data_IF_866281987595
#
_entry.id   IF_866281987595
#
_cell.length_a   1.000
_cell.length_b   1.000
_cell.length_c   1.000
_cell.angle_alpha   90.00
_cell.angle_beta   90.00
_cell.angle_gamma   90.00
#
_symmetry.space_group_name_H-M   'P 1'
#
loop_
_entity.id
_entity.type
_entity.pdbx_description
1 polymer ?
#
# COMPACT_ATOMS: atom_id res chain seq x y z
N UNK A 1 40.62 78.59 10.13
CA UNK A 1 38.96 78.54 9.09
C UNK A 1 39.53 77.35 8.55
N UNK A 2 39.09 76.08 8.01
CA UNK A 2 37.89 75.32 8.23
C UNK A 2 37.75 74.05 8.84
N UNK A 3 36.79 72.92 9.49
CA UNK A 3 36.70 72.38 10.00
C UNK A 3 36.69 71.49 8.63
N UNK A 4 36.62 70.10 8.81
CA UNK A 4 35.83 68.72 8.74
C UNK A 4 36.74 67.60 9.36
N UNK A 5 36.41 66.66 9.84
CA UNK A 5 34.98 65.73 10.01
C UNK A 5 35.53 64.44 9.03
N UNK A 6 35.84 63.31 10.05
CA UNK A 6 36.04 61.70 9.12
C UNK A 6 35.60 61.05 10.37
N UNK A 7 34.34 59.96 9.33
CA UNK A 7 33.59 59.00 10.33
C UNK A 7 34.81 57.71 10.51
N UNK A 8 33.92 57.31 11.80
CA UNK A 8 34.26 55.29 11.78
C UNK A 8 33.88 54.49 10.85
N UNK A 9 34.48 53.84 10.36
CA UNK A 9 33.71 52.72 9.26
C UNK A 9 33.93 51.39 9.94
N UNK A 10 32.96 51.09 11.17
CA UNK A 10 32.82 49.54 11.57
C UNK A 10 32.74 48.58 9.90
N UNK A 11 32.92 47.72 10.02
CA UNK A 11 33.35 46.42 8.67
C UNK A 11 32.34 45.57 9.82
N UNK A 12 31.04 45.49 8.88
CA UNK A 12 30.05 44.38 9.01
C UNK A 12 30.29 43.21 8.20
N UNK A 13 31.20 42.23 8.68
CA UNK A 13 31.46 40.85 8.52
C UNK A 13 29.84 40.18 8.43
N UNK A 14 29.29 40.50 6.95
CA UNK A 14 28.33 39.57 6.69
C UNK A 14 28.41 37.78 5.94
N UNK A 15 28.24 36.78 7.01
CA UNK A 15 28.39 35.70 6.88
C UNK A 15 27.39 35.16 5.96
N UNK A 16 27.88 35.00 4.81
CA UNK A 16 26.81 34.30 3.58
C UNK A 16 26.95 32.81 3.95
N UNK A 17 25.83 32.33 4.53
CA UNK A 17 25.75 31.35 4.57
C UNK A 17 25.11 30.32 3.14
N UNK A 18 26.45 29.64 2.20
CA UNK A 18 25.65 28.94 1.18
C UNK A 18 24.73 27.58 1.85
N UNK A 19 23.53 28.07 1.78
CA UNK A 19 22.88 26.73 1.69
C UNK A 19 22.76 25.89 -0.12
N UNK A 20 23.58 25.58 0.20
CA UNK A 20 23.81 24.34 -0.89
C UNK A 20 22.48 23.61 -1.12
N UNK A 21 21.63 23.80 -2.31
CA UNK A 21 20.72 22.94 -2.26
C UNK A 21 21.14 21.55 -2.16
N UNK A 22 19.78 20.57 -1.47
CA UNK A 22 20.18 19.26 -1.01
C UNK A 22 20.00 19.00 -2.92
N UNK A 23 20.91 18.57 -3.28
CA UNK A 23 21.00 17.43 -4.53
C UNK A 23 19.60 16.30 -4.61
N UNK A 24 18.16 16.61 -4.75
CA UNK A 24 17.66 15.77 -4.57
C UNK A 24 18.33 14.11 -5.54
N UNK A 25 18.03 12.95 -4.72
CA UNK A 25 18.31 12.46 -5.58
C UNK A 25 17.42 11.77 -6.51
N UNK A 26 18.76 11.29 -7.81
CA UNK A 26 18.35 11.31 -9.31
C UNK A 26 17.29 9.77 -8.83
N UNK A 27 15.76 10.38 -9.66
CA UNK A 27 14.74 9.76 -9.15
C UNK A 27 15.37 8.06 -10.33
N UNK A 28 14.54 6.83 -9.95
CA UNK A 28 14.40 5.84 -10.29
C UNK A 28 13.88 5.84 -11.52
N UNK A 29 14.18 5.17 -13.07
CA UNK A 29 13.46 5.40 -14.12
C UNK A 29 12.93 4.13 -14.22
N UNK A 30 12.03 3.34 -14.47
CA UNK A 30 11.90 1.92 -15.36
C UNK A 30 11.30 2.04 -16.68
N UNK A 31 11.66 1.44 -17.87
CA UNK A 31 10.98 1.84 -19.21
C UNK A 31 10.62 0.42 -19.56
N UNK A 32 10.99 -1.13 -19.13
CA UNK A 32 10.49 -2.28 -18.87
C UNK A 32 9.44 -2.45 -18.46
N UNK A 33 8.30 -1.14 -18.86
CA UNK A 33 7.06 -1.73 -18.19
C UNK A 33 6.40 -2.11 -19.15
N UNK A 34 5.35 -3.11 -19.07
CA UNK A 34 4.32 -3.08 -20.70
C UNK A 34 2.41 -3.09 -19.53
N UNK A 35 1.56 -2.72 -20.39
CA UNK A 35 0.39 -3.04 -19.90
C UNK A 35 -0.58 -3.08 -20.93
N UNK A 36 -1.48 -4.11 -20.56
CA UNK A 36 -2.65 -5.08 -21.23
C UNK A 36 -4.15 -4.48 -20.92
N UNK A 37 -4.49 -4.23 -21.16
CA UNK A 37 -6.06 -4.03 -20.94
C UNK A 37 -7.18 -4.94 -21.28
N UNK A 38 -7.45 -5.01 -20.18
CA UNK A 38 -8.86 -6.65 -20.46
C UNK A 38 -10.34 -5.96 -20.65
N UNK A 39 -10.93 -6.15 -21.23
CA UNK A 39 -12.29 -5.83 -21.02
C UNK A 39 -13.27 -6.98 -19.78
N UNK A 40 -14.11 -6.19 -19.70
CA UNK A 40 -15.26 -7.02 -18.58
C UNK A 40 -15.28 -8.34 -19.02
N UNK A 41 -15.12 -9.40 -18.24
CA UNK A 41 -15.38 -10.92 -18.41
C UNK A 41 -17.09 -11.28 -18.57
N UNK A 42 -17.73 -10.16 -17.67
CA UNK A 42 -19.31 -10.67 -17.95
C UNK A 42 -20.06 -9.34 -17.22
N UNK A 43 -21.15 -9.40 -16.64
CA UNK A 43 -22.11 -7.90 -16.33
C UNK A 43 -21.61 -7.83 -15.33
N UNK A 44 -21.02 -8.46 -13.98
CA UNK A 44 -20.40 -8.18 -12.70
C UNK A 44 -19.26 -8.19 -12.77
N UNK A 45 -18.18 -7.95 -13.62
CA UNK A 45 -17.08 -8.18 -13.56
C UNK A 45 -16.91 -6.59 -14.19
N UNK A 46 -15.61 -5.56 -13.16
CA UNK A 46 -14.90 -4.62 -13.83
C UNK A 46 -14.16 -4.99 -15.17
N UNK A 47 -13.78 -3.97 -16.08
CA UNK A 47 -12.92 -4.35 -16.79
C UNK A 47 -11.19 -4.05 -16.17
N UNK A 48 -10.41 -4.30 -16.18
CA UNK A 48 -8.94 -4.30 -15.91
C UNK A 48 -7.77 -3.88 -16.48
N UNK A 49 -6.68 -3.82 -16.16
CA UNK A 49 -5.33 -3.44 -16.83
C UNK A 49 -4.44 -4.31 -15.85
N UNK A 50 -3.77 -5.22 -16.74
CA UNK A 50 -2.57 -5.82 -16.10
C UNK A 50 -0.78 -5.21 -16.52
N UNK A 51 -0.57 -4.71 -15.37
CA UNK A 51 0.89 -4.27 -15.66
C UNK A 51 1.65 -5.17 -15.46
N UNK A 52 2.77 -5.47 -16.28
CA UNK A 52 4.02 -6.15 -16.11
C UNK A 52 5.54 -5.36 -16.14
N UNK A 53 6.53 -6.05 -15.39
CA UNK A 53 7.60 -5.57 -15.42
C UNK A 53 8.61 -6.86 -15.07
N UNK A 54 9.44 -6.68 -16.14
CA UNK A 54 10.19 -8.28 -16.04
C UNK A 54 8.89 -9.44 -16.00
N UNK A 55 9.18 -10.84 -14.96
CA UNK A 55 8.51 -11.61 -14.75
C UNK A 55 7.58 -11.36 -13.65
N UNK A 56 7.29 -9.99 -13.19
CA UNK A 56 6.16 -9.72 -12.45
C UNK A 56 4.89 -9.42 -13.19
N UNK A 57 3.84 -9.43 -12.98
CA UNK A 57 2.70 -8.95 -13.04
C UNK A 57 1.51 -8.20 -12.07
N UNK A 58 1.09 -7.43 -12.09
CA UNK A 58 -0.20 -6.56 -11.41
C UNK A 58 -1.61 -6.74 -11.77
N UNK A 59 -2.67 -6.99 -11.87
CA UNK A 59 -3.81 -7.20 -12.45
C UNK A 59 -4.50 -5.62 -11.17
N UNK A 60 -4.92 -4.26 -12.28
CA UNK A 60 -5.76 -3.55 -11.60
C UNK A 60 -7.30 -3.59 -12.13
N UNK A 61 -8.01 -3.72 -10.99
CA UNK A 61 -9.13 -3.86 -11.57
C UNK A 61 -10.06 -1.91 -11.30
N UNK A 62 -10.63 -2.01 -12.52
CA UNK A 62 -11.59 -0.55 -12.30
C UNK A 62 -12.58 -0.57 -11.93
N UNK A 63 -12.56 -0.53 -10.69
CA UNK A 63 -13.89 -1.18 -9.77
C UNK A 63 -14.17 0.20 -8.27
N UNK A 64 -13.45 1.10 -8.85
CA UNK A 64 -12.92 2.01 -7.83
C UNK A 64 -12.45 2.04 -6.39
N UNK A 65 -11.69 0.52 -6.00
CA UNK A 65 -11.01 0.36 -5.18
C UNK A 65 -9.61 1.36 -5.54
N UNK A 66 -9.15 1.67 -6.55
CA UNK A 66 -7.99 2.59 -6.19
C UNK A 66 -8.40 3.55 -7.58
N UNK A 67 -8.83 4.93 -6.66
CA UNK A 67 -8.94 6.26 -7.50
C UNK A 67 -7.94 6.77 -8.50
N UNK A 68 -6.84 6.76 -8.08
CA UNK A 68 -5.66 6.98 -8.71
C UNK A 68 -5.28 6.75 -10.19
N UNK A 69 -6.30 5.66 -10.26
CA UNK A 69 -6.32 4.73 -11.46
C UNK A 69 -7.54 5.53 -12.65
N UNK A 70 -8.41 6.50 -12.33
CA UNK A 70 -9.23 6.96 -12.40
C UNK A 70 -8.97 7.30 -14.13
N UNK A 71 -7.89 8.37 -13.97
CA UNK A 71 -7.22 8.47 -15.44
C UNK A 71 -6.70 8.24 -16.31
N UNK A 72 -6.15 6.40 -15.83
CA UNK A 72 -6.38 5.42 -16.85
C UNK A 72 -7.78 4.84 -17.44
N UNK A 73 -8.78 4.39 -16.48
CA UNK A 73 -9.87 3.51 -16.40
C UNK A 73 -10.88 4.54 -17.86
N UNK A 74 -10.76 6.39 -17.72
CA UNK A 74 -11.44 6.78 -18.73
C UNK A 74 -10.54 6.85 -19.88
N UNK A 75 -9.51 6.45 -19.68
CA UNK A 75 -8.60 6.51 -21.00
C UNK A 75 -8.79 5.63 -22.07
N UNK A 76 -8.57 4.63 -21.13
CA UNK A 76 -8.86 3.07 -21.48
C UNK A 76 -10.55 2.77 -22.01
N UNK A 77 -11.80 3.05 -21.47
CA UNK A 77 -13.02 3.19 -21.81
C UNK A 77 -13.07 3.92 -23.15
N UNK A 78 -12.48 4.48 -23.54
CA UNK A 78 -12.70 5.11 -25.22
C UNK A 78 -13.23 3.55 -26.11
N UNK A 79 -14.12 4.05 -26.81
CA UNK A 79 -14.70 3.22 -27.74
C UNK A 79 -14.07 3.07 -28.97
N UNK A 80 -13.47 4.19 -29.32
CA UNK A 80 -12.68 4.76 -30.58
C UNK A 80 -11.78 3.49 -30.36
N UNK A 81 -11.07 2.82 -31.37
CA UNK A 81 -9.76 2.39 -31.77
C UNK A 81 -8.57 3.33 -31.85
N UNK A 82 -7.69 3.15 -31.07
CA UNK A 82 -6.16 4.49 -31.70
C UNK A 82 -5.34 4.73 -31.18
N UNK A 83 -4.31 5.32 -30.90
CA UNK A 83 -3.50 5.80 -29.92
C UNK A 83 -3.94 6.44 -28.80
N UNK A 84 -3.27 5.92 -27.41
CA UNK A 84 -4.17 5.94 -26.24
C UNK A 84 -2.89 6.44 -25.37
N UNK A 85 -3.20 7.32 -24.63
CA UNK A 85 -1.79 7.63 -22.99
C UNK A 85 -2.73 8.34 -22.25
N UNK A 86 -1.90 7.80 -21.05
CA UNK A 86 -2.75 8.10 -19.60
C UNK A 86 -1.51 7.94 -18.67
N UNK A 87 -1.56 8.61 -17.29
CA UNK A 87 -0.66 8.83 -16.48
C UNK A 87 -1.54 8.58 -14.85
N UNK A 88 -0.42 7.91 -14.16
CA UNK A 88 -1.41 7.30 -12.99
C UNK A 88 -0.14 7.84 -12.16
N UNK A 89 -0.77 8.87 -11.09
CA UNK A 89 0.37 9.72 -10.06
C UNK A 89 -0.53 8.51 -8.81
N UNK A 90 0.93 8.44 -7.99
CA UNK A 90 1.21 7.70 -6.72
C UNK A 90 2.17 8.86 -6.28
N UNK A 91 2.16 8.40 -4.53
CA UNK A 91 3.50 9.15 -4.10
C UNK A 91 4.55 8.46 -4.25
N UNK A 92 4.52 7.03 -3.86
CA UNK A 92 5.93 5.98 -4.66
C UNK A 92 6.33 6.92 -6.29
N UNK A 93 5.79 7.44 -7.27
CA UNK A 93 6.05 8.26 -8.36
C UNK A 93 4.93 7.70 -9.46
N UNK A 94 5.47 8.44 -10.43
CA UNK A 94 4.40 8.67 -11.82
C UNK A 94 4.81 7.67 -12.63
N UNK A 95 3.23 7.25 -12.80
CA UNK A 95 3.47 5.96 -14.35
C UNK A 95 2.62 6.61 -15.29
N UNK A 96 3.65 7.08 -16.28
CA UNK A 96 3.32 7.48 -17.53
C UNK A 96 3.49 6.63 -18.72
N UNK A 97 2.10 6.39 -19.31
CA UNK A 97 1.71 4.99 -19.93
C UNK A 97 1.06 5.66 -21.94
N UNK A 98 1.89 4.72 -22.82
CA UNK A 98 1.48 5.00 -23.99
C UNK A 98 1.12 3.80 -24.62
N UNK A 99 0.02 3.79 -26.21
CA UNK A 99 -0.01 2.52 -26.69
C UNK A 99 -0.98 2.59 -27.70
N UNK A 100 -1.74 1.42 -27.73
CA UNK A 100 -3.41 1.36 -28.66
C UNK A 100 -4.39 0.56 -28.46
N UNK A 101 -5.45 1.14 -28.67
CA UNK A 101 -6.63 0.38 -28.28
C UNK A 101 -7.18 -0.01 -29.68
N UNK A 102 -7.90 -1.13 -28.99
CA UNK A 102 -8.45 -1.88 -30.43
C UNK A 102 -10.33 -1.87 -30.09
N UNK A 103 -10.10 -1.38 -28.63
CA UNK A 103 -11.86 -1.26 -28.56
C UNK A 103 -11.78 -0.54 -27.27
N UNK A 104 -12.83 -0.17 -26.16
CA UNK A 104 -12.80 0.24 -24.97
C UNK A 104 -12.35 -1.10 -23.86
N UNK A 105 -11.25 -0.81 -23.11
CA UNK A 105 -10.34 -1.63 -22.42
C UNK A 105 -9.92 -2.79 -22.88
N UNK A 106 -9.30 -2.50 -24.50
CA UNK A 106 -8.93 -3.83 -25.14
C UNK A 106 -7.56 -2.79 -25.89
N UNK A 107 -6.66 -3.74 -25.37
CA UNK A 107 -5.37 -2.71 -26.26
C UNK A 107 -4.26 -3.24 -25.27
N UNK A 108 -3.04 -1.96 -26.18
CA UNK A 108 -2.24 -2.98 -25.01
C UNK A 108 -1.09 -1.47 -25.15
N UNK A 109 0.09 -1.44 -24.52
CA UNK A 109 1.32 -0.65 -24.78
C UNK A 109 2.52 -0.84 -23.60
N UNK A 110 3.24 0.82 -23.14
CA UNK A 110 4.51 0.33 -22.70
C UNK A 110 4.11 1.52 -21.77
N UNK A 111 4.82 1.36 -20.11
CA UNK A 111 4.76 2.59 -19.16
C UNK A 111 6.20 3.67 -19.36
N UNK A 112 6.17 4.12 -18.69
CA UNK A 112 7.65 4.89 -17.93
C UNK A 112 7.14 4.92 -16.51
N UNK A 113 7.87 4.09 -15.70
CA UNK A 113 7.77 4.49 -14.26
C UNK A 113 9.07 5.41 -13.98
N UNK A 114 8.65 6.37 -12.89
CA UNK A 114 9.61 7.46 -12.39
C UNK A 114 9.30 7.55 -10.79
N UNK A 115 10.39 7.05 -10.08
CA UNK A 115 9.84 7.63 -8.84
C UNK A 115 9.86 8.97 -7.83
N UNK A 116 9.27 9.20 -6.57
CA UNK A 116 9.17 10.19 -5.88
C UNK A 116 10.62 10.16 -5.11
N UNK A 117 11.78 10.83 -5.29
CA UNK A 117 12.49 10.62 -4.21
C UNK A 117 11.88 11.56 -2.94
N UNK A 118 10.75 12.13 -2.97
CA UNK A 118 10.39 12.84 -1.59
C UNK A 118 10.01 11.21 -0.77
N UNK A 119 9.22 10.83 -1.29
CA UNK A 119 8.58 9.68 -0.99
C UNK A 119 9.70 8.21 0.02
N UNK A 120 11.02 8.08 -1.49
CA UNK A 120 12.08 6.83 -0.96
C UNK A 120 12.50 8.17 0.13
N UNK A 121 12.59 9.40 0.56
CA UNK A 121 13.16 9.68 1.84
C UNK A 121 12.46 9.38 2.57
N UNK A 122 11.09 9.50 2.91
CA UNK A 122 10.06 9.10 3.82
C UNK A 122 9.97 8.00 4.33
N UNK A 123 9.87 6.76 3.53
CA UNK A 123 10.50 5.17 3.63
C UNK A 123 11.50 5.64 4.53
N UNK A 124 12.86 5.95 3.90
CA UNK A 124 14.04 5.97 4.43
C UNK A 124 13.81 6.28 5.80
N UNK A 125 13.32 7.34 6.59
CA UNK A 125 13.28 8.04 8.19
C UNK A 125 12.38 6.76 8.37
N UNK A 126 11.69 6.00 7.99
CA UNK A 126 10.81 4.90 8.96
C UNK A 126 11.58 3.75 8.85
N UNK A 127 12.82 3.44 8.48
CA UNK A 127 13.30 2.12 7.77
C UNK A 127 12.52 0.63 7.22
N UNK A 128 12.00 1.86 6.44
CA UNK A 128 11.61 1.16 5.14
C UNK A 128 11.70 1.40 3.66
N UNK A 129 13.11 1.61 3.70
CA UNK A 129 13.68 1.85 2.18
C UNK A 129 13.92 0.18 1.48
N UNK A 130 13.25 0.41 0.79
CA UNK A 130 13.47 -1.01 -0.06
C UNK A 130 14.70 -1.74 -0.47
N UNK A 131 14.63 -2.72 -0.25
CA UNK A 131 16.22 -3.82 -0.34
C UNK A 131 16.91 -3.41 -1.96
N UNK A 132 15.48 -3.31 -3.11
CA UNK A 132 15.57 -3.41 -4.49
C UNK A 132 14.58 -2.21 -4.31
N UNK A 133 15.04 -0.94 -5.37
CA UNK A 133 14.53 0.13 -5.46
C UNK A 133 13.59 0.08 -6.69
N UNK A 134 13.62 -1.03 -7.41
CA UNK A 134 12.72 -1.24 -8.26
C UNK A 134 10.46 -1.85 -7.27
N UNK A 135 11.28 -2.05 -6.31
CA UNK A 135 10.16 -2.40 -5.30
C UNK A 135 9.11 -1.16 -5.59
N UNK A 136 9.75 0.17 -5.81
CA UNK A 136 8.89 0.92 -5.81
C UNK A 136 7.61 1.56 -6.28
N UNK A 137 7.60 0.73 -8.15
CA UNK A 137 6.43 -0.04 -8.68
C UNK A 137 5.79 -0.30 -8.69
N UNK A 138 5.79 -2.03 -7.24
CA UNK A 138 5.04 -2.22 -6.82
C UNK A 138 4.21 -1.74 -5.77
N UNK A 139 4.79 -0.45 -4.93
CA UNK A 139 4.70 -0.22 -4.14
C UNK A 139 3.26 1.09 -4.47
N UNK A 140 3.35 1.50 -5.87
CA UNK A 140 2.29 2.34 -6.54
C UNK A 140 1.00 1.52 -6.80
N UNK A 141 1.56 -0.07 -7.75
CA UNK A 141 0.39 -0.70 -8.28
C UNK A 141 -0.83 -1.30 -6.78
N UNK A 142 0.10 -1.96 -5.74
CA UNK A 142 -0.77 -1.90 -4.55
C UNK A 142 -1.13 -0.95 -3.52
N UNK A 143 -0.69 0.14 -3.83
CA UNK A 143 -0.90 1.56 -2.54
C UNK A 143 -0.52 1.20 -1.44
N UNK A 144 0.90 0.86 -1.39
CA UNK A 144 1.95 0.91 -0.52
C UNK A 144 2.25 2.18 -0.09
N UNK A 145 1.83 3.05 1.01
CA UNK A 145 1.77 4.95 0.90
C UNK A 145 2.78 4.81 2.53
N UNK A 146 2.80 6.55 2.81
CA UNK A 146 3.40 6.28 3.71
C UNK A 146 1.60 6.31 5.05
N UNK A 147 0.65 7.03 4.20
CA UNK A 147 -0.13 7.44 4.87
C UNK A 147 -0.59 5.54 5.76
N UNK A 148 -0.62 4.32 4.84
CA UNK A 148 -0.74 3.09 5.46
C UNK A 148 0.50 2.48 6.39
N UNK A 149 1.81 3.08 6.57
CA UNK A 149 2.85 2.40 7.01
C UNK A 149 2.68 3.36 8.51
N UNK A 150 2.20 4.78 8.57
CA UNK A 150 1.91 5.56 9.93
C UNK A 150 0.79 5.28 10.53
N UNK A 151 -0.36 4.99 9.68
CA UNK A 151 -1.80 4.49 9.98
C UNK A 151 -1.94 2.36 11.10
N UNK A 152 -0.51 2.00 9.97
CA UNK A 152 -0.82 0.44 10.93
C UNK A 152 0.60 0.61 12.16
N UNK A 153 1.19 1.41 11.92
CA UNK A 153 2.36 1.83 13.46
C UNK A 153 1.68 2.69 14.43
N UNK A 154 0.65 3.22 14.59
CA UNK A 154 -0.43 3.94 14.94
C UNK A 154 -1.41 2.67 15.63
N UNK A 155 -2.03 1.76 15.12
CA UNK A 155 -2.31 0.52 15.59
C UNK A 155 -1.50 -0.51 16.06
N UNK A 156 0.07 -0.19 16.65
CA UNK A 156 1.05 -1.13 16.71
C UNK A 156 1.03 -2.24 16.42
N UNK A 157 1.21 -2.06 15.11
CA UNK A 157 1.56 -3.39 14.20
C UNK A 157 2.40 -2.47 12.73
N UNK A 158 3.17 -2.09 13.38
CA UNK A 158 4.35 -1.47 12.38
C UNK A 158 5.26 -2.71 11.51
N UNK A 159 5.33 -2.28 10.14
CA UNK A 159 5.81 -2.95 9.35
C UNK A 159 7.36 -2.70 9.63
N UNK A 160 8.05 -3.70 9.62
CA UNK A 160 9.18 -3.70 10.14
C UNK A 160 10.09 -3.07 8.78
N UNK A 161 9.61 -3.74 7.13
CA UNK A 161 10.50 -3.59 6.00
C UNK A 161 9.65 -2.99 5.06
N UNK A 162 10.16 -2.97 3.80
CA UNK A 162 9.06 -2.86 2.48
C UNK A 162 7.84 -3.74 2.37
N UNK A 163 8.85 -4.47 2.66
CA UNK A 163 8.03 -6.31 1.91
C UNK A 163 6.51 -6.20 2.76
N UNK A 164 6.63 -6.27 4.00
CA UNK A 164 5.55 -6.13 5.07
C UNK A 164 5.02 -4.66 4.70
N UNK A 165 5.19 -3.82 4.13
CA UNK A 165 4.22 -2.97 3.39
C UNK A 165 3.62 -3.13 2.48
N UNK A 166 4.02 -3.64 1.62
CA UNK A 166 3.86 -4.35 -0.25
C UNK A 166 2.87 -4.98 0.75
N UNK A 167 3.29 -6.17 1.40
CA UNK A 167 2.12 -7.69 1.37
C UNK A 167 1.31 -6.59 2.41
N UNK A 168 1.44 -6.09 3.40
CA UNK A 168 -0.17 -5.88 3.69
C UNK A 168 -1.05 -4.85 2.94
N UNK A 169 -0.42 -3.68 2.25
CA UNK A 169 -1.39 -2.95 1.12
C UNK A 169 -2.25 -4.03 0.25
N UNK A 170 -1.03 -4.71 -0.42
CA UNK A 170 -1.12 -5.74 -1.65
C UNK A 170 -2.98 -6.80 -1.04
N UNK A 171 -2.88 -7.00 0.49
CA UNK A 171 -4.00 -8.15 1.28
C UNK A 171 -5.42 -6.43 1.41
N UNK A 172 -4.94 -5.45 1.54
CA UNK A 172 -5.96 -4.50 2.26
C UNK A 172 -5.84 -4.54 3.74
N UNK A 173 -4.46 -5.09 4.39
CA UNK A 173 -4.61 -4.31 5.83
C UNK A 173 -4.62 -3.35 6.02
N UNK A 174 -5.50 -2.76 6.68
CA UNK A 174 -5.61 -1.03 6.56
C UNK A 174 -5.77 -1.10 8.14
N UNK A 175 -5.65 -0.08 8.40
CA UNK A 175 -5.35 0.70 10.31
C UNK A 175 -7.20 0.00 11.03
N UNK A 176 -8.38 0.05 10.41
CA UNK A 176 -9.62 0.27 10.73
C UNK A 176 -9.68 -1.72 10.37
N UNK A 177 -8.96 -2.46 9.53
CA UNK A 177 -9.28 -3.93 9.75
C UNK A 177 -8.03 -4.29 10.82
N UNK A 178 -7.20 -3.91 11.08
CA UNK A 178 -6.33 -4.19 12.45
C UNK A 178 -6.79 -3.64 13.76
N UNK A 179 -7.51 -2.51 13.97
CA UNK A 179 -8.71 -1.92 15.09
C UNK A 179 -9.61 -3.38 15.22
N UNK A 180 -10.22 -3.81 14.47
CA UNK A 180 -11.53 -5.07 14.50
C UNK A 180 -10.64 -6.00 15.07
N UNK A 181 -9.62 -6.36 14.33
CA UNK A 181 -9.10 -7.58 15.06
C UNK A 181 -8.59 -7.74 16.36
N UNK A 182 -8.47 -6.45 17.09
CA UNK A 182 -8.17 -6.03 18.24
C UNK A 182 -9.46 -6.66 19.33
N UNK A 183 -9.30 -7.01 20.18
CA UNK A 183 -10.46 -7.75 20.94
C UNK A 183 -9.58 -8.76 22.21
N UNK A 184 -10.64 -9.11 22.96
CA UNK A 184 -10.29 -9.89 24.38
C UNK A 184 -9.75 -11.22 23.96
N UNK A 185 -10.16 -11.52 22.18
CA UNK A 185 -10.08 -12.93 21.67
C UNK A 185 -8.50 -13.13 21.23
N UNK A 186 -8.09 -11.97 20.87
CA UNK A 186 -6.82 -12.18 19.95
C UNK A 186 -6.01 -10.80 20.42
N UNK A 187 -4.86 -11.00 20.87
CA UNK A 187 -3.77 -10.26 20.82
C UNK A 187 -3.08 -10.04 19.47
N UNK A 188 -3.08 -8.71 19.07
CA UNK A 188 -2.56 -8.95 17.72
C UNK A 188 -1.54 -7.23 17.46
N UNK A 189 0.39 -7.89 17.47
CA UNK A 189 1.23 -7.00 17.79
C UNK A 189 2.02 -6.75 17.03
N UNK A 190 2.23 -7.90 15.71
CA UNK A 190 2.89 -8.15 14.71
C UNK A 190 2.06 -8.01 13.11
N UNK A 191 2.72 -7.48 12.40
CA UNK A 191 2.29 -6.80 10.78
C UNK A 191 1.93 -8.31 10.02
N UNK A 192 2.44 -9.17 10.34
CA UNK A 192 2.57 -10.73 9.74
C UNK A 192 1.53 -11.19 10.32
N UNK A 193 1.15 -11.11 11.59
CA UNK A 193 0.02 -11.83 11.89
C UNK A 193 -1.31 -11.09 10.78
N UNK A 194 -1.40 -9.37 11.18
CA UNK A 194 -2.70 -9.22 10.36
C UNK A 194 -2.82 -10.04 8.77
N UNK A 195 -1.34 -9.90 8.37
CA UNK A 195 -1.48 -10.19 6.89
C UNK A 195 -1.89 -11.96 6.87
N UNK A 196 -1.47 -12.60 7.42
CA UNK A 196 -1.81 -13.94 7.69
C UNK A 196 -3.11 -13.78 8.37
N UNK A 197 -3.75 -13.32 9.06
CA UNK A 197 -5.13 -13.00 9.77
C UNK A 197 -5.97 -12.96 8.28
N UNK A 198 -5.79 -11.76 7.61
CA UNK A 198 -6.21 -11.40 6.33
C UNK A 198 -6.23 -12.58 4.82
N UNK A 199 -5.40 -12.99 5.31
CA UNK A 199 -5.26 -14.28 4.10
C UNK A 199 -5.73 -15.27 4.65
N UNK A 200 -6.09 -15.72 5.64
CA UNK A 200 -7.18 -17.03 5.67
C UNK A 200 -8.76 -16.49 6.06
N UNK A 201 -9.19 -15.19 5.82
CA UNK A 201 -10.39 -14.38 5.84
C UNK A 201 -10.62 -14.58 7.51
N UNK A 202 -9.59 -14.60 8.32
CA UNK A 202 -9.98 -13.99 9.49
C UNK A 202 -10.40 -12.54 9.64
N UNK A 203 -11.90 -11.96 10.17
CA UNK A 203 -12.34 -10.88 10.13
C UNK A 203 -12.61 -10.34 11.84
N UNK A 204 -13.12 -9.19 12.06
CA UNK A 204 -13.56 -8.86 13.60
C UNK A 204 -14.89 -9.79 13.53
N UNK A 205 -15.80 -9.86 13.13
CA UNK A 205 -16.83 -10.90 13.00
C UNK A 205 -16.45 -11.95 13.71
N UNK A 206 -15.49 -13.23 12.69
CA UNK A 206 -14.93 -14.01 13.49
C UNK A 206 -14.01 -14.21 14.87
N UNK A 207 -13.70 -12.81 15.06
CA UNK A 207 -12.56 -12.92 16.59
C UNK A 207 -13.46 -12.74 18.06
N UNK A 208 -14.80 -11.60 17.49
CA UNK A 208 -15.77 -11.36 18.20
C UNK A 208 -16.42 -12.53 18.35
N UNK A 209 -16.46 -13.50 17.46
CA UNK A 209 -17.66 -14.71 18.10
C UNK A 209 -16.58 -15.54 18.72
N UNK A 210 -15.58 -16.09 18.67
CA UNK A 210 -14.42 -16.86 19.33
C UNK A 210 -13.96 -16.16 20.79
N UNK A 211 -14.31 -14.36 20.80
CA UNK A 211 -14.36 -14.26 22.00
C UNK A 211 -15.81 -14.53 23.16
N UNK A 212 -16.79 -14.37 22.21
CA UNK A 212 -18.52 -14.82 22.61
C UNK A 212 -18.43 -15.97 23.03
N UNK A 213 -17.22 -16.93 22.21
CA UNK A 213 -17.26 -18.49 22.99
C UNK A 213 -16.45 -18.43 23.85
N UNK A 214 -15.76 -17.84 24.57
CA UNK A 214 -15.09 -18.04 25.92
C UNK A 214 -13.73 -17.76 25.47
N UNK A 215 -13.27 -17.55 24.67
CA UNK A 215 -11.69 -17.62 24.33
C UNK A 215 -11.24 -16.22 24.35
N UNK A 216 -9.77 -16.46 25.00
CA UNK A 216 -9.30 -14.63 25.71
C UNK A 216 -7.61 -15.16 24.80
N UNK A 217 -7.12 -13.89 25.12
CA UNK A 217 -5.64 -13.61 24.49
C UNK A 217 -4.89 -14.49 23.62
N UNK A 218 -5.89 -15.32 22.66
CA UNK A 218 -5.16 -16.56 21.25
C UNK A 218 -4.12 -15.42 20.77
N UNK A 219 -3.07 -16.10 20.81
CA UNK A 219 -2.18 -15.81 19.63
C UNK A 219 -2.83 -15.41 18.04
N UNK A 220 -2.11 -14.78 17.32
CA UNK A 220 -2.31 -14.83 15.54
C UNK A 220 -2.46 -16.11 15.17
N UNK A 221 -1.52 -17.00 15.42
CA UNK A 221 -0.91 -18.40 15.19
C UNK A 221 -2.24 -19.02 15.50
N UNK A 222 -2.97 -19.42 16.51
CA UNK A 222 -4.44 -19.75 17.00
C UNK A 222 -4.88 -19.47 16.22
N UNK A 223 -5.49 -18.26 16.15
CA UNK A 223 -6.96 -17.92 15.79
C UNK A 223 -6.46 -18.43 13.45
N UNK A 224 -5.35 -17.95 13.50
CA UNK A 224 -5.06 -18.44 12.33
C UNK A 224 -5.21 -20.27 11.75
N UNK A 225 -4.56 -20.88 13.11
CA UNK A 225 -5.06 -22.35 12.75
C UNK A 225 -6.19 -22.68 12.52
N UNK A 226 -7.40 -22.15 14.30
CA UNK A 226 -8.24 -22.50 13.77
C UNK A 226 -9.10 -22.25 12.92
N UNK A 227 -9.07 -20.92 12.48
CA UNK A 227 -9.56 -20.76 10.93
C UNK A 227 -8.93 -21.42 9.69
N UNK A 228 -8.30 -22.17 9.65
CA UNK A 228 -7.22 -22.94 8.58
C UNK A 228 -8.42 -24.41 8.87
N UNK A 229 -8.57 -24.47 10.02
CA UNK A 229 -9.26 -26.25 10.45
C UNK A 229 -10.74 -25.32 10.48
N UNK A 230 -11.57 -24.94 10.08
CA UNK A 230 -13.11 -24.71 9.96
C UNK A 230 -13.58 -24.11 11.11
N UNK A 231 -12.80 -23.80 12.28
CA UNK A 231 -13.50 -23.99 13.80
C UNK A 231 -14.49 -22.55 13.83
N UNK A 232 -15.67 -22.67 13.32
CA UNK A 232 -16.32 -21.17 13.74
C UNK A 232 -16.83 -20.94 15.27
N UNK A 233 -17.25 -20.08 15.35
CA UNK A 233 -17.30 -19.40 16.70
C UNK A 233 -18.68 -20.04 17.61
N UNK A 234 -19.58 -20.60 16.81
CA UNK A 234 -20.63 -21.71 17.00
C UNK A 234 -20.02 -22.66 17.23
N UNK A 235 -19.69 -23.23 16.40
CA UNK A 235 -18.95 -24.77 16.81
C UNK A 235 -17.80 -24.37 17.90
N UNK A 236 -17.07 -23.29 18.14
CA UNK A 236 -16.40 -23.20 19.34
C UNK A 236 -16.97 -23.17 20.45
N UNK A 237 -17.99 -22.37 20.79
CA UNK A 237 -19.38 -22.35 21.88
C UNK A 237 -19.95 -23.58 22.03
N UNK A 238 -20.53 -24.47 21.05
CA UNK A 238 -21.23 -25.75 21.08
C UNK A 238 -20.19 -26.93 21.99
N UNK A 239 -18.48 -26.72 21.19
CA UNK A 239 -17.77 -27.83 21.94
C UNK A 239 -17.30 -26.93 23.76
N UNK A 240 -17.54 -26.00 23.74
CA UNK A 240 -17.17 -25.65 25.37
C UNK A 240 -18.26 -25.89 25.87
N UNK A 241 -19.68 -26.01 25.67
CA UNK A 241 -20.92 -26.14 26.57
C UNK A 241 -20.64 -27.47 26.32
N UNK A 242 -20.48 -28.52 25.53
CA UNK A 242 -20.32 -29.76 25.62
C UNK A 242 -19.45 -30.48 26.92
N UNK A 243 -17.94 -29.42 26.89
CA UNK A 243 -16.69 -30.14 27.59
C UNK A 243 -17.36 -29.37 28.85
N UNK A 244 -17.99 -28.56 29.54
CA UNK A 244 -18.07 -27.93 30.55
C UNK A 244 -19.63 -28.68 31.19
N UNK A 245 -20.09 -29.36 30.43
CA UNK A 245 -21.00 -30.14 30.78
C UNK A 245 -20.72 -31.85 31.19
N UNK A 246 -19.67 -32.20 31.34
CA UNK A 246 -19.11 -33.41 32.06
C UNK A 246 -18.45 -33.56 33.32
N UNK A 247 -18.36 -31.75 33.87
CA UNK A 247 -18.86 -32.30 35.35
C UNK A 247 -19.63 -32.40 36.28
N UNK A 248 -20.71 -33.28 36.00
CA UNK A 248 -21.72 -33.76 36.79
C UNK A 248 -21.95 -34.93 37.13
#
# INVERSE_FOLDING_TARGET
>A
MLKQGLAGSAALLSILACSAPTAAADPLVLTDVRWIAEPAGGKKSAPRIRIQHRKSSSDQSFDGSRPYFAGAEAALGRRAPGAVSFTVTHDAGTLACSGTLTGAFDGKGVCRFTSDPGFERELSERGLAPDQRSSLLAMLLVDASIELADGLAREGVRPRDANDLIAAAALDVRPEYVRDLKSEALVLTDVDDAIACKALGVDGAYVRGLAAAGYRKLSADEVVGMKAMGVTGEYARAMNRAAGGKTK
#
